data_IF_132723456065
#
_entry.id   IF_132723456065
#
_cell.length_a   1.000
_cell.length_b   1.000
_cell.length_c   1.000
_cell.angle_alpha   90.00
_cell.angle_beta   90.00
_cell.angle_gamma   90.00
#
_symmetry.space_group_name_H-M   'P 1'
#
loop_
_entity.id
_entity.type
_entity.pdbx_description
1 polymer ?
#
# COMPACT_ATOMS: atom_id res chain seq x y z
N UNK A 1 5.63 20.25 -20.94
CA UNK A 1 5.87 19.38 -21.78
C UNK A 1 4.59 18.31 -22.74
N UNK A 2 3.55 19.11 -22.15
CA UNK A 2 2.26 18.46 -22.08
C UNK A 2 1.54 18.95 -23.81
N UNK A 3 1.83 20.42 -23.67
CA UNK A 3 0.96 21.56 -24.55
C UNK A 3 1.65 21.18 -26.35
N UNK A 4 2.46 20.74 -26.63
CA UNK A 4 3.50 20.27 -27.79
C UNK A 4 2.91 19.49 -28.37
N UNK A 5 1.74 18.08 -27.79
CA UNK A 5 0.96 17.17 -29.02
C UNK A 5 -0.55 17.55 -28.76
N UNK A 6 -1.43 18.62 -28.09
CA UNK A 6 -2.50 19.01 -28.51
C UNK A 6 -2.69 20.13 -29.90
N UNK A 7 -1.13 20.75 -30.57
CA UNK A 7 -1.63 21.31 -31.24
C UNK A 7 -1.04 20.80 -32.77
N UNK A 8 -0.57 19.96 -32.73
CA UNK A 8 -0.14 18.86 -33.86
C UNK A 8 -1.72 18.37 -34.64
N UNK A 9 -2.92 17.76 -33.95
CA UNK A 9 -3.95 17.70 -34.64
C UNK A 9 -4.67 18.81 -35.13
N UNK A 10 -4.72 19.43 -34.41
CA UNK A 10 -5.34 20.83 -34.70
C UNK A 10 -4.80 21.56 -35.88
N UNK A 11 -3.88 21.46 -36.24
CA UNK A 11 -3.05 22.06 -37.18
C UNK A 11 -2.80 21.38 -38.66
N UNK A 12 -3.34 19.89 -38.19
CA UNK A 12 -3.49 19.50 -39.60
C UNK A 12 -4.61 19.51 -40.40
N UNK A 13 -6.01 19.65 -38.95
CA UNK A 13 -7.29 19.64 -39.50
C UNK A 13 -7.36 21.09 -40.21
N UNK A 14 -6.49 22.36 -39.78
CA UNK A 14 -6.41 23.81 -40.74
C UNK A 14 -5.99 23.78 -41.65
N UNK A 15 -5.23 22.91 -41.80
CA UNK A 15 -4.40 22.36 -43.30
C UNK A 15 -4.85 22.21 -44.62
N UNK A 16 -6.06 20.92 -44.20
CA UNK A 16 -7.18 20.53 -45.16
C UNK A 16 -8.29 21.10 -45.33
N UNK A 17 -9.21 22.10 -44.12
CA UNK A 17 -9.95 22.32 -44.23
C UNK A 17 -10.80 23.67 -45.98
N UNK A 18 -9.61 24.12 -46.40
CA UNK A 18 -9.84 24.92 -47.69
C UNK A 18 -10.27 23.84 -48.59
N UNK A 19 -9.82 22.74 -49.10
CA UNK A 19 -10.14 21.62 -49.84
C UNK A 19 -11.03 21.23 -49.98
N UNK A 20 -11.80 21.04 -48.39
CA UNK A 20 -13.05 19.83 -48.73
C UNK A 20 -14.10 20.62 -49.01
N UNK A 21 -14.52 20.93 -50.04
CA UNK A 21 -15.55 21.12 -50.89
C UNK A 21 -17.16 21.15 -50.80
N UNK A 22 -17.61 21.95 -50.47
CA UNK A 22 -19.16 21.86 -50.19
C UNK A 22 -19.80 20.14 -50.12
N UNK A 23 -19.39 19.07 -50.68
CA UNK A 23 -19.78 17.77 -51.04
C UNK A 23 -19.52 17.04 -49.31
N UNK A 24 -19.12 18.09 -48.09
CA UNK A 24 -19.76 17.03 -47.25
C UNK A 24 -20.60 17.34 -46.16
N UNK A 25 -21.44 17.19 -46.60
CA UNK A 25 -22.98 17.46 -46.21
C UNK A 25 -23.03 16.47 -44.85
N UNK A 26 -21.72 15.76 -44.86
CA UNK A 26 -21.53 15.31 -43.65
C UNK A 26 -20.81 15.65 -42.72
N UNK A 27 -20.75 17.02 -42.33
CA UNK A 27 -19.96 17.44 -41.16
C UNK A 27 -20.03 17.06 -39.64
N UNK A 28 -21.87 16.79 -39.63
CA UNK A 28 -22.16 15.74 -38.04
C UNK A 28 -21.80 14.35 -38.08
N UNK A 29 -21.73 13.95 -39.25
CA UNK A 29 -20.94 12.39 -39.01
C UNK A 29 -19.27 12.58 -38.84
N UNK A 30 -18.79 13.38 -39.15
CA UNK A 30 -16.73 13.54 -39.05
C UNK A 30 -17.17 14.44 -37.57
N UNK A 31 -17.92 15.41 -37.25
CA UNK A 31 -17.65 16.20 -35.85
C UNK A 31 -18.11 14.81 -35.29
N UNK A 32 -18.95 13.89 -35.09
CA UNK A 32 -19.28 12.78 -34.11
C UNK A 32 -18.27 11.25 -34.15
N UNK A 33 -17.40 11.58 -35.16
CA UNK A 33 -16.32 10.68 -35.49
C UNK A 33 -15.31 10.74 -34.03
N UNK A 34 -15.11 12.19 -34.77
CA UNK A 34 -13.86 13.17 -33.89
C UNK A 34 -13.81 13.41 -32.37
N UNK A 35 -15.24 13.52 -32.15
CA UNK A 35 -15.85 13.72 -31.07
C UNK A 35 -15.47 11.75 -30.03
N UNK A 36 -16.10 10.75 -30.97
CA UNK A 36 -16.02 9.67 -30.23
C UNK A 36 -14.11 9.04 -30.03
N UNK A 37 -13.18 9.44 -31.30
CA UNK A 37 -12.08 9.10 -30.70
C UNK A 37 -11.55 9.90 -30.34
N UNK A 38 -11.88 11.40 -29.39
CA UNK A 38 -11.55 12.58 -28.76
C UNK A 38 -12.02 11.51 -26.64
N UNK A 39 -12.95 11.25 -27.34
CA UNK A 39 -13.77 10.52 -25.94
C UNK A 39 -13.28 9.23 -25.88
N UNK A 40 -12.57 8.39 -26.68
CA UNK A 40 -11.89 6.93 -26.35
C UNK A 40 -10.91 7.39 -26.12
N UNK A 41 -9.89 8.39 -26.40
CA UNK A 41 -8.32 8.71 -26.09
C UNK A 41 -8.84 9.23 -24.35
N UNK A 42 -10.07 9.82 -24.28
CA UNK A 42 -10.13 10.43 -22.97
C UNK A 42 -10.00 9.23 -22.13
N UNK A 43 -10.66 8.37 -22.65
CA UNK A 43 -11.05 7.01 -21.82
C UNK A 43 -10.32 5.97 -21.45
N UNK A 44 -9.39 5.92 -22.47
CA UNK A 44 -8.22 5.13 -22.36
C UNK A 44 -6.96 6.01 -21.72
N UNK A 45 -6.84 7.28 -21.70
CA UNK A 45 -5.97 8.17 -21.42
C UNK A 45 -6.21 8.35 -19.62
N UNK A 46 -7.51 8.51 -19.20
CA UNK A 46 -7.98 8.81 -18.21
C UNK A 46 -7.85 8.27 -17.16
N UNK A 47 -7.55 7.16 -17.04
CA UNK A 47 -7.41 6.05 -16.05
C UNK A 47 -5.79 6.60 -15.00
N UNK A 48 -4.98 7.02 -15.55
CA UNK A 48 -3.85 7.53 -15.35
C UNK A 48 -4.14 8.77 -14.99
N UNK A 49 -5.07 9.45 -15.14
CA UNK A 49 -5.28 10.91 -14.93
C UNK A 49 -6.61 10.93 -13.04
N UNK A 50 -7.14 9.96 -13.25
CA UNK A 50 -7.98 9.67 -12.03
C UNK A 50 -6.98 9.91 -10.64
N UNK A 51 -6.50 11.11 -10.12
CA UNK A 51 -5.85 11.11 -8.98
C UNK A 51 -7.35 10.52 -7.96
N UNK A 52 -7.19 9.24 -7.56
CA UNK A 52 -7.47 8.27 -6.34
C UNK A 52 -7.17 9.12 -5.77
N UNK A 53 -7.83 10.10 -4.76
CA UNK A 53 -7.61 11.03 -3.74
C UNK A 53 -6.41 10.10 -2.53
N UNK A 54 -5.31 10.55 -2.23
CA UNK A 54 -4.46 9.76 -1.51
C UNK A 54 -5.24 9.25 -0.50
N UNK A 55 -5.07 7.83 -0.30
CA UNK A 55 -5.68 7.08 1.05
C UNK A 55 -5.03 7.77 1.89
N UNK A 56 -5.27 7.54 3.20
CA UNK A 56 -4.57 8.04 4.64
C UNK A 56 -3.24 7.45 4.49
N UNK A 57 -2.19 8.85 4.45
CA UNK A 57 -0.68 8.12 4.93
C UNK A 57 -0.51 6.96 5.73
N UNK A 58 -0.08 5.80 5.03
CA UNK A 58 0.51 4.49 5.55
C UNK A 58 1.45 4.83 7.11
N UNK A 59 0.88 3.80 7.78
CA UNK A 59 1.93 4.02 9.11
C UNK A 59 3.35 3.82 8.80
N UNK A 60 3.58 2.95 7.84
CA UNK A 60 4.79 2.76 7.62
C UNK A 60 4.91 1.57 6.11
N UNK A 61 5.84 1.67 5.39
CA UNK A 61 6.17 1.23 3.93
C UNK A 61 7.11 0.40 4.29
N UNK A 62 7.35 -0.97 3.94
CA UNK A 62 7.83 -2.10 3.98
C UNK A 62 8.41 -2.40 2.40
N UNK A 63 10.13 -2.50 2.89
CA UNK A 63 10.82 -2.87 1.59
C UNK A 63 11.55 -4.26 1.73
N UNK A 64 10.91 -4.86 1.18
CA UNK A 64 11.28 -6.82 0.92
C UNK A 64 13.24 -6.81 0.73
N UNK A 65 13.54 -7.54 1.27
CA UNK A 65 14.98 -7.62 1.88
C UNK A 65 15.59 -7.55 -0.45
N UNK A 66 15.12 -8.18 -1.21
CA UNK A 66 15.81 -7.93 -2.39
C UNK A 66 14.95 -6.74 -3.72
N UNK A 67 13.88 -5.90 -2.77
CA UNK A 67 13.17 -5.05 -3.58
C UNK A 67 14.15 -4.13 -3.65
N UNK A 68 13.82 -3.08 -5.06
CA UNK A 68 14.12 -1.97 -5.16
C UNK A 68 13.40 -0.95 -4.31
N UNK A 69 12.31 -1.06 -4.45
CA UNK A 69 10.74 -0.04 -4.28
C UNK A 69 10.29 -1.08 -2.99
N UNK A 70 9.16 -0.42 -2.00
CA UNK A 70 8.50 -0.61 -0.86
C UNK A 70 7.15 -1.54 -1.50
N UNK A 71 6.79 -2.90 -1.22
CA UNK A 71 6.01 -3.32 -1.90
C UNK A 71 4.53 -3.91 -0.61
N UNK A 72 4.99 -3.58 0.77
CA UNK A 72 3.91 -3.90 1.92
C UNK A 72 4.14 -2.51 2.76
N UNK A 73 2.88 -2.26 2.75
CA UNK A 73 2.24 -1.16 3.76
C UNK A 73 1.74 -1.34 4.90
N UNK A 74 1.90 -0.74 5.86
CA UNK A 74 1.12 -0.85 7.49
C UNK A 74 0.29 0.23 7.14
N UNK A 75 -1.14 -0.04 6.75
CA UNK A 75 -1.95 1.43 6.63
C UNK A 75 -2.93 1.64 8.11
N UNK A 76 -2.70 0.74 9.01
CA UNK A 76 -3.41 1.14 10.32
C UNK A 76 -3.26 0.25 11.26
N UNK A 77 -3.03 0.49 12.63
CA UNK A 77 -3.24 -0.56 13.67
C UNK A 77 -4.29 -0.44 15.03
N UNK A 78 -4.62 -0.98 15.60
CA UNK A 78 -5.64 -1.04 16.94
C UNK A 78 -4.85 -2.01 18.01
N UNK A 79 -4.67 -1.27 19.32
CA UNK A 79 -4.31 -2.18 20.34
C UNK A 79 -5.36 -1.99 21.30
N UNK A 80 -5.79 -3.31 21.53
CA UNK A 80 -6.09 -3.25 22.48
C UNK A 80 -5.50 -3.95 24.32
N UNK A 81 -5.54 -2.84 25.10
CA UNK A 81 -4.32 -2.87 25.94
C UNK A 81 -4.51 -4.71 27.32
N UNK A 82 -3.36 -5.31 27.60
CA UNK A 82 -3.51 -6.06 28.49
C UNK A 82 -4.16 -5.30 29.79
N UNK A 83 -4.58 -6.49 30.46
CA UNK A 83 -5.46 -6.16 32.05
C UNK A 83 -4.86 -7.08 33.17
N UNK A 84 -4.75 -6.53 34.05
CA UNK A 84 -4.13 -7.34 35.77
C UNK A 84 -5.13 -8.74 35.51
N UNK A 85 -6.69 -8.72 34.99
CA UNK A 85 -7.34 -9.89 34.76
C UNK A 85 -7.12 -10.55 33.02
N UNK A 86 -6.56 -9.87 32.22
CA UNK A 86 -6.89 -10.29 30.84
C UNK A 86 -5.36 -9.75 30.46
N UNK A 87 -3.79 -10.77 30.74
CA UNK A 87 -2.83 -10.81 30.79
C UNK A 87 -2.40 -10.97 29.32
N UNK A 88 -3.29 -10.17 28.29
CA UNK A 88 -2.90 -10.61 27.07
C UNK A 88 -3.41 -9.48 26.10
N UNK A 89 -2.44 -8.77 25.47
CA UNK A 89 -2.33 -7.75 24.42
C UNK A 89 -2.73 -8.16 23.36
N UNK A 90 -3.40 -7.59 22.28
CA UNK A 90 -3.85 -8.00 21.36
C UNK A 90 -3.58 -6.45 20.16
N UNK A 91 -3.11 -7.12 18.81
CA UNK A 91 -2.50 -5.57 18.47
C UNK A 91 -3.29 -6.50 16.64
N UNK A 92 -4.05 -5.50 16.46
CA UNK A 92 -5.02 -5.33 14.92
C UNK A 92 -4.18 -4.83 14.13
N UNK A 93 -3.59 -5.51 12.70
CA UNK A 93 -2.58 -4.54 12.14
C UNK A 93 -3.08 -4.93 10.59
N UNK A 94 -3.39 -3.63 9.95
CA UNK A 94 -4.26 -3.68 8.54
C UNK A 94 -2.62 -3.13 7.85
N UNK A 95 -2.56 -4.20 6.87
CA UNK A 95 -1.90 -4.19 5.92
C UNK A 95 -2.18 -4.13 4.70
N UNK A 96 -1.46 -3.39 3.54
CA UNK A 96 -1.58 -3.37 2.41
C UNK A 96 -0.75 -3.75 1.32
N UNK A 97 -1.01 -4.80 0.22
CA UNK A 97 0.91 -4.61 -1.02
C UNK A 97 -0.02 -3.82 -1.61
N UNK A 98 1.12 -3.20 -1.92
CA UNK A 98 1.35 -2.18 -2.74
C UNK A 98 1.89 -2.60 -4.43
N UNK A 99 2.44 -3.08 -4.07
CA UNK A 99 3.11 -4.17 -5.06
C UNK A 99 2.91 -5.64 -4.89
N UNK A 100 3.46 -6.65 -6.03
CA UNK A 100 3.73 -7.74 -5.98
C UNK A 100 4.63 -7.75 -4.71
N UNK A 101 4.08 -9.05 -3.66
CA UNK A 101 5.45 -9.07 -2.62
C UNK A 101 6.19 -10.38 -3.15
N UNK A 102 6.90 -9.90 -2.88
CA UNK A 102 8.67 -11.18 -2.99
C UNK A 102 8.78 -12.08 -2.06
N UNK A 103 8.54 -12.60 -1.74
CA UNK A 103 8.61 -13.74 -0.47
C UNK A 103 7.88 -13.92 0.73
N UNK A 104 7.58 -14.81 1.55
CA UNK A 104 6.20 -15.43 2.56
C UNK A 104 7.08 -14.97 3.80
N UNK A 105 6.51 -13.40 4.28
CA UNK A 105 7.36 -12.66 5.70
C UNK A 105 6.44 -13.66 6.78
N UNK A 106 7.10 -13.18 7.73
CA UNK A 106 6.55 -13.59 9.08
C UNK A 106 6.75 -12.21 9.34
N UNK A 107 5.43 -12.20 10.34
CA UNK A 107 5.24 -10.60 10.97
C UNK A 107 5.94 -10.88 12.59
N UNK A 108 6.72 -10.32 13.19
CA UNK A 108 7.01 -10.12 14.38
C UNK A 108 6.12 -9.14 15.27
N UNK A 109 5.75 -9.82 16.75
CA UNK A 109 5.37 -8.12 17.42
C UNK A 109 6.05 -8.39 18.58
N UNK A 110 6.89 -7.84 19.03
CA UNK A 110 7.81 -7.60 20.20
C UNK A 110 6.79 -6.63 20.98
N UNK A 111 6.37 -6.79 22.54
CA UNK A 111 5.68 -6.12 23.48
C UNK A 111 7.24 -5.70 24.33
N UNK A 112 7.68 -4.07 24.61
CA UNK A 112 8.20 -3.26 25.13
C UNK A 112 7.84 -3.23 26.43
N UNK A 113 8.81 -2.78 27.39
CA UNK A 113 8.97 -2.35 28.59
C UNK A 113 10.22 -2.04 29.35
N UNK A 114 10.24 -0.82 29.46
CA UNK A 114 11.50 -0.01 29.80
C UNK A 114 12.70 -0.06 29.47
N UNK A 115 12.51 -0.32 27.27
CA UNK A 115 13.34 -0.25 26.61
C UNK A 115 13.53 -1.74 26.36
N UNK A 116 13.59 -2.84 27.15
CA UNK A 116 13.44 -4.27 27.11
C UNK A 116 12.40 -5.33 26.63
N UNK A 117 12.65 -6.14 25.89
CA UNK A 117 11.68 -7.36 25.00
C UNK A 117 10.91 -7.79 26.42
N UNK A 118 9.39 -7.75 26.68
CA UNK A 118 8.96 -8.81 27.73
C UNK A 118 8.45 -9.94 27.20
N UNK A 119 7.63 -9.59 26.04
CA UNK A 119 6.65 -10.45 25.04
C UNK A 119 6.71 -10.36 23.60
N UNK A 120 6.60 -12.03 23.33
CA UNK A 120 6.51 -11.63 21.40
C UNK A 120 5.57 -12.16 20.93
N UNK A 121 5.62 -12.09 19.92
CA UNK A 121 4.53 -12.91 19.08
C UNK A 121 5.06 -12.96 17.37
N UNK A 122 5.90 -13.98 16.81
CA UNK A 122 6.26 -14.13 15.50
C UNK A 122 4.88 -15.22 14.87
N UNK A 123 4.51 -14.59 13.90
CA UNK A 123 3.52 -15.42 12.91
C UNK A 123 3.65 -14.97 11.41
N UNK A 124 3.06 -16.03 10.64
CA UNK A 124 2.59 -15.67 9.95
C UNK A 124 0.97 -14.67 9.46
N UNK A 125 1.01 -13.77 8.74
CA UNK A 125 -0.78 -13.38 8.72
C UNK A 125 -1.58 -13.93 8.61
N UNK A 126 -2.62 -13.65 9.13
CA UNK A 126 -3.74 -14.52 9.60
C UNK A 126 -3.57 -15.89 9.86
N UNK A 127 -2.79 -15.88 10.84
CA UNK A 127 -1.93 -17.35 11.80
C UNK A 127 -1.47 -18.41 10.55
N UNK A 128 -0.85 -17.92 9.30
CA UNK A 128 -0.62 -18.46 8.61
C UNK A 128 -1.74 -18.52 7.28
N UNK A 129 -2.78 -18.40 7.32
CA UNK A 129 -3.82 -18.53 6.06
C UNK A 129 -3.40 -17.46 4.97
N UNK A 130 -2.81 -16.66 5.26
CA UNK A 130 -2.49 -14.98 4.20
C UNK A 130 -1.54 -15.04 3.83
N UNK A 131 -0.37 -16.11 3.09
CA UNK A 131 1.20 -15.90 3.24
C UNK A 131 1.39 -14.33 2.05
N UNK A 132 2.42 -14.03 2.12
CA UNK A 132 2.73 -12.28 1.83
C UNK A 132 3.25 -12.75 0.43
N UNK A 133 3.51 -13.18 0.16
CA UNK A 133 4.12 -13.94 -1.25
C UNK A 133 2.58 -14.48 -2.29
N UNK A 134 1.93 -14.47 -1.52
CA UNK A 134 0.25 -14.49 -2.53
C UNK A 134 -0.56 -13.34 -2.72
N UNK A 135 0.00 -12.12 -1.78
CA UNK A 135 -0.73 -11.13 -2.03
C UNK A 135 -0.67 -10.54 -3.08
N UNK A 136 -1.71 -9.70 -3.41
CA UNK A 136 -2.03 -8.87 -4.87
C UNK A 136 -1.77 -7.43 -4.78
N UNK A 137 -1.54 -6.64 -5.84
CA UNK A 137 -1.28 -5.29 -5.12
C UNK A 137 -3.31 -4.93 -5.14
N UNK A 138 -3.22 -4.13 -3.91
CA UNK A 138 -4.52 -3.65 -3.58
C UNK A 138 -5.24 -4.27 -2.77
N UNK A 139 -5.10 -5.13 -2.21
CA UNK A 139 -4.83 -6.35 -1.29
C UNK A 139 -5.45 -5.55 0.06
N UNK A 140 -6.37 -6.06 1.09
CA UNK A 140 -6.33 -5.60 2.47
C UNK A 140 -6.20 -6.54 2.98
N UNK A 141 -5.22 -6.60 3.85
CA UNK A 141 -5.50 -8.12 5.00
C UNK A 141 -5.31 -7.70 6.32
N UNK A 142 -6.30 -8.11 7.27
CA UNK A 142 -6.70 -6.90 8.40
C UNK A 142 -6.04 -8.92 9.40
N UNK A 143 -4.96 -8.49 10.20
CA UNK A 143 -4.11 -9.11 10.71
C UNK A 143 -3.80 -9.24 12.12
N UNK A 144 -4.15 -10.12 13.31
CA UNK A 144 -4.62 -10.09 14.52
C UNK A 144 -4.05 -11.29 15.17
N UNK A 145 -3.07 -10.21 16.38
CA UNK A 145 -1.40 -10.77 17.13
C UNK A 145 -2.27 -10.53 18.83
N UNK A 146 -2.00 -11.90 19.33
CA UNK A 146 -2.75 -12.34 20.50
C UNK A 146 -1.36 -12.35 21.33
N UNK A 147 -1.05 -11.44 22.05
CA UNK A 147 0.69 -11.53 22.63
C UNK A 147 0.28 -11.41 24.57
N UNK A 148 0.87 -12.81 24.50
CA UNK A 148 0.26 -13.03 26.16
C UNK A 148 1.52 -12.71 27.10
N UNK A 149 1.16 -11.73 28.30
CA UNK A 149 2.23 -11.22 29.04
C UNK A 149 2.51 -12.49 30.26
N UNK A 150 3.64 -12.14 30.90
CA UNK A 150 4.23 -12.96 31.85
C UNK A 150 3.77 -12.30 32.91
N UNK A 151 3.52 -12.60 33.90
CA UNK A 151 3.05 -11.99 35.01
C UNK A 151 3.88 -11.22 36.05
N UNK A 152 3.04 -9.75 36.13
CA UNK A 152 3.73 -8.45 36.32
C UNK A 152 4.26 -7.65 35.45
N UNK A 153 4.10 -7.73 34.17
CA UNK A 153 4.55 -7.45 33.01
C UNK A 153 3.89 -6.31 32.41
N UNK A 154 2.21 -6.30 32.64
CA UNK A 154 1.44 -5.56 32.22
C UNK A 154 1.75 -4.19 32.48
N UNK A 155 1.89 -3.54 33.78
CA UNK A 155 2.09 -2.33 34.38
C UNK A 155 3.44 -1.39 33.39
N UNK A 156 4.14 -2.41 32.71
CA UNK A 156 5.59 -1.70 32.08
C UNK A 156 5.61 -1.41 30.87
N UNK A 157 4.30 -2.54 30.06
CA UNK A 157 4.40 -1.94 28.55
C UNK A 157 4.21 -0.61 28.63
N UNK A 158 5.09 -0.50 27.37
CA UNK A 158 4.92 1.17 26.74
C UNK A 158 4.57 1.17 25.32
N UNK A 159 5.54 -0.04 24.37
CA UNK A 159 5.63 -0.14 23.21
C UNK A 159 5.26 -1.50 22.36
N UNK A 160 5.36 -1.38 20.96
CA UNK A 160 5.47 -2.22 20.02
C UNK A 160 6.18 -2.32 19.38
N UNK A 161 7.05 -3.00 18.94
CA UNK A 161 8.05 -3.11 18.25
C UNK A 161 8.05 -4.00 16.96
N UNK A 162 7.19 -3.59 15.74
CA UNK A 162 6.54 -4.70 14.62
C UNK A 162 7.31 -4.34 13.74
N UNK A 163 7.83 -5.36 12.59
CA UNK A 163 8.22 -5.43 11.23
C UNK A 163 8.00 -6.97 11.01
N UNK A 164 8.39 -7.10 9.94
CA UNK A 164 8.64 -8.20 8.85
C UNK A 164 9.97 -8.82 8.81
N UNK A 165 10.01 -10.85 8.48
CA UNK A 165 10.96 -10.68 8.52
C UNK A 165 11.09 -12.41 7.17
N UNK A 166 12.31 -12.68 6.85
CA UNK A 166 12.14 -14.13 6.13
C UNK A 166 12.20 -15.23 6.84
N UNK A 167 11.64 -16.21 7.35
CA UNK A 167 11.82 -17.39 8.10
C UNK A 167 13.25 -18.55 8.57
N UNK A 168 13.65 -18.11 6.75
CA UNK A 168 14.50 -19.31 6.28
C UNK A 168 15.90 -18.49 6.61
N UNK A 169 16.13 -17.18 6.72
CA UNK A 169 17.08 -16.46 6.42
C UNK A 169 17.59 -15.82 7.67
N UNK A 170 15.90 -14.85 8.29
CA UNK A 170 15.87 -14.45 9.45
C UNK A 170 16.29 -12.97 8.80
N UNK A 171 16.21 -12.61 7.67
CA UNK A 171 15.97 -11.51 7.37
C UNK A 171 15.34 -10.11 7.30
N UNK A 172 15.20 -9.04 7.89
CA UNK A 172 14.50 -8.02 7.79
C UNK A 172 14.12 -7.56 6.80
N UNK A 173 12.96 -7.10 6.97
CA UNK A 173 12.76 -6.17 5.24
C UNK A 173 12.95 -4.52 6.04
N UNK A 174 13.12 -3.56 5.21
CA UNK A 174 13.54 -2.23 5.92
C UNK A 174 12.68 -1.69 5.69
N UNK A 175 12.28 -0.67 6.75
CA UNK A 175 11.24 0.29 6.71
C UNK A 175 11.47 1.77 5.69
N UNK A 176 11.12 1.64 4.66
CA UNK A 176 10.86 2.56 3.65
C UNK A 176 11.25 4.27 4.37
N UNK A 177 12.89 5.09 3.96
CA UNK A 177 12.75 6.29 4.16
C UNK A 177 13.73 6.03 5.55
N UNK A 178 13.83 5.00 6.37
CA UNK A 178 14.41 4.86 7.77
C UNK A 178 15.52 4.24 7.33
N UNK A 179 16.93 4.32 8.40
CA UNK A 179 17.80 3.15 8.59
C UNK A 179 17.35 2.00 9.62
N UNK A 180 16.00 2.35 10.32
CA UNK A 180 15.76 0.94 10.89
C UNK A 180 14.58 -0.33 10.11
N UNK A 181 14.59 -1.17 10.55
CA UNK A 181 13.72 -2.66 9.92
C UNK A 181 12.60 -2.75 10.98
N UNK A 182 12.21 -1.76 12.14
CA UNK A 182 11.55 -1.81 12.66
C UNK A 182 10.21 -0.72 12.75
N UNK A 183 8.99 -1.05 12.92
CA UNK A 183 8.18 0.46 13.58
C UNK A 183 8.03 -0.02 14.77
N UNK A 184 7.92 1.53 15.63
CA UNK A 184 7.32 1.48 17.23
C UNK A 184 6.07 2.13 17.24
N UNK A 185 5.39 1.47 17.96
CA UNK A 185 4.25 1.90 18.12
C UNK A 185 3.87 1.92 19.74
N UNK A 186 3.04 3.16 20.04
CA UNK A 186 3.14 3.00 21.68
C UNK A 186 1.83 2.99 22.16
N UNK A 187 2.01 2.16 23.25
CA UNK A 187 0.57 1.48 23.90
C UNK A 187 0.13 2.62 24.96
N UNK A 188 -1.07 2.91 24.91
CA UNK A 188 -1.48 4.12 25.30
C UNK A 188 -2.88 3.73 26.20
#
# INVERSE_FOLDING_TARGET
QMLVFAGLPLALLSGVAPRLDARLAAWPAWAGLVALVLLSSYFYLAPEFIQVAPGPEPVALFQPVEAHEPQIALLDYEIEPATALTPTLTVTLTWQAVAPVEGDYTIFVHVLGEGERVAQQDTRPCSGECPTDAWQPGDIIVDRHQVALPPGAVAGVDRLAIGLYLLETGERAAVYGQDDRTVYLDVR
#
